data_IF_887888408933
#
_entry.id   IF_887888408933
#
_cell.length_a   1.000
_cell.length_b   1.000
_cell.length_c   1.000
_cell.angle_alpha   90.00
_cell.angle_beta   90.00
_cell.angle_gamma   90.00
#
_symmetry.space_group_name_H-M   'P 1'
#
loop_
_entity.id
_entity.type
_entity.pdbx_description
1 polymer ?
#
# COMPACT_ATOMS: atom_id res chain seq x y z
N UNK A 1 -3.03 11.97 27.72
CA UNK A 1 -3.23 10.90 26.47
C UNK A 1 -2.85 11.55 25.05
N UNK A 2 -2.19 11.09 24.15
CA UNK A 2 -1.82 12.12 22.53
C UNK A 2 -2.57 11.46 21.54
N UNK A 3 -2.87 12.18 20.50
CA UNK A 3 -2.98 11.56 19.04
C UNK A 3 -2.18 12.10 18.12
N UNK A 4 -1.27 11.12 17.65
CA UNK A 4 -0.21 11.40 16.44
C UNK A 4 -1.08 11.86 15.30
N UNK A 5 -1.65 12.72 14.53
CA UNK A 5 -2.53 13.28 13.62
C UNK A 5 -1.28 12.28 12.11
N UNK A 6 -2.03 11.62 11.77
CA UNK A 6 -1.02 11.47 10.24
C UNK A 6 -1.60 11.71 9.18
N UNK A 7 -1.64 12.54 8.00
CA UNK A 7 -1.70 12.33 6.46
C UNK A 7 -0.49 12.23 5.18
N UNK A 8 -1.18 12.48 4.18
CA UNK A 8 -0.63 12.17 3.27
C UNK A 8 -0.24 14.03 1.96
N UNK A 9 1.27 13.89 1.52
CA UNK A 9 1.40 15.34 1.48
C UNK A 9 1.65 15.27 -0.04
N UNK A 10 1.49 16.58 -0.99
CA UNK A 10 1.28 16.50 -2.04
C UNK A 10 2.56 16.66 -2.39
N UNK A 11 3.76 15.83 -2.32
CA UNK A 11 5.28 15.73 -3.02
C UNK A 11 4.59 14.30 -4.24
N UNK A 12 5.65 14.98 -5.22
CA UNK A 12 5.29 14.61 -6.50
C UNK A 12 6.72 13.79 -6.86
N UNK A 13 6.24 12.40 -7.62
CA UNK A 13 6.15 11.91 -7.98
C UNK A 13 5.37 11.05 -6.96
N UNK A 14 6.21 10.93 -5.88
CA UNK A 14 5.43 10.27 -4.76
C UNK A 14 4.74 10.76 -3.50
N UNK A 15 3.91 10.39 -3.28
CA UNK A 15 3.28 11.69 -2.01
C UNK A 15 3.89 10.60 -0.30
N UNK A 16 4.66 11.93 0.51
CA UNK A 16 5.03 11.04 1.66
C UNK A 16 4.12 11.07 3.32
N UNK A 17 4.26 10.33 3.73
CA UNK A 17 3.67 10.58 5.02
C UNK A 17 3.97 11.56 6.07
N UNK A 18 3.28 12.08 6.45
CA UNK A 18 4.05 13.29 7.56
C UNK A 18 2.56 13.16 8.88
N UNK A 19 2.78 13.86 9.77
CA UNK A 19 2.56 13.42 11.33
C UNK A 19 2.89 14.45 12.31
N UNK A 20 2.17 15.02 13.18
CA UNK A 20 2.53 16.18 14.01
C UNK A 20 1.36 15.28 15.28
N UNK A 21 1.95 15.71 16.45
CA UNK A 21 1.16 14.93 17.88
C UNK A 21 0.46 16.31 18.91
N UNK A 22 -1.53 16.01 18.77
CA UNK A 22 -2.22 16.61 19.69
C UNK A 22 -2.15 16.05 20.94
N UNK A 23 -2.01 16.79 21.96
CA UNK A 23 -2.42 16.39 23.56
C UNK A 23 -4.15 16.41 23.24
N UNK A 24 -4.87 15.41 23.96
CA UNK A 24 -6.24 14.80 23.81
C UNK A 24 -6.61 14.95 25.19
N UNK A 25 -7.73 14.83 25.56
CA UNK A 25 -8.11 14.47 27.08
C UNK A 25 -8.34 13.26 27.74
N UNK A 26 -7.92 13.20 28.83
CA UNK A 26 -7.68 12.01 29.80
C UNK A 26 -9.35 11.20 29.33
N UNK A 27 -9.79 10.38 28.73
CA UNK A 27 -11.25 9.94 28.21
C UNK A 27 -10.74 9.17 27.23
N UNK A 28 -11.49 7.53 27.02
CA UNK A 28 -11.73 6.47 26.37
C UNK A 28 -12.09 6.90 25.13
N UNK A 29 -11.46 7.16 24.24
CA UNK A 29 -11.97 6.82 22.82
C UNK A 29 -13.14 5.91 22.07
N UNK A 30 -14.11 5.90 21.61
CA UNK A 30 -14.69 4.99 20.62
C UNK A 30 -14.87 5.23 19.33
N UNK A 31 -15.18 6.44 19.41
CA UNK A 31 -15.69 6.81 18.39
C UNK A 31 -14.67 7.83 17.39
N UNK A 32 -14.22 7.82 16.07
CA UNK A 32 -13.84 8.82 15.35
C UNK A 32 -14.16 10.48 15.42
N UNK A 33 -15.51 10.64 15.78
CA UNK A 33 -15.56 12.21 16.26
C UNK A 33 -15.37 13.00 17.40
N UNK A 34 -14.78 12.01 18.40
CA UNK A 34 -13.67 12.45 19.71
C UNK A 34 -12.96 13.32 19.22
N UNK A 35 -12.24 12.80 17.81
CA UNK A 35 -11.02 13.45 17.12
C UNK A 35 -11.49 15.02 16.61
N UNK A 36 -10.74 15.86 16.96
CA UNK A 36 -11.41 17.60 16.30
C UNK A 36 -10.53 17.14 15.19
N UNK A 37 -11.11 18.16 14.28
CA UNK A 37 -10.26 18.46 13.18
C UNK A 37 -8.76 19.50 13.73
N UNK A 38 -8.15 19.79 12.13
CA UNK A 38 -6.82 20.38 12.49
C UNK A 38 -6.56 20.91 11.70
N UNK A 39 -5.61 22.13 11.57
CA UNK A 39 -5.10 22.84 10.82
C UNK A 39 -3.84 22.20 10.18
N UNK A 40 -3.09 22.72 9.12
CA UNK A 40 -1.74 22.56 9.21
C UNK A 40 -1.37 23.55 7.66
N UNK A 41 0.02 23.77 8.06
CA UNK A 41 1.02 24.72 6.56
C UNK A 41 1.10 23.67 5.75
N UNK A 42 0.44 24.09 4.72
CA UNK A 42 0.03 23.50 3.19
C UNK A 42 1.49 23.57 2.47
N UNK A 43 1.94 24.91 3.07
CA UNK A 43 3.16 25.49 1.79
C UNK A 43 4.37 24.22 2.40
N UNK A 44 4.23 23.80 3.59
CA UNK A 44 5.53 23.51 3.93
C UNK A 44 5.37 21.71 3.12
N UNK A 45 4.28 21.09 3.00
CA UNK A 45 4.14 20.22 2.30
C UNK A 45 3.05 19.81 1.16
N UNK A 46 4.15 20.76 0.11
CA UNK A 46 3.51 20.44 -1.53
C UNK A 46 1.87 21.06 -1.65
N UNK A 47 1.38 21.76 -1.07
CA UNK A 47 -0.08 21.36 -0.42
C UNK A 47 -1.06 22.60 -1.14
N UNK A 48 -0.09 23.91 -0.92
CA UNK A 48 -0.64 24.99 -0.57
C UNK A 48 0.55 26.05 -1.44
N UNK A 49 0.18 27.50 -1.87
CA UNK A 49 0.98 28.66 -1.86
C UNK A 49 0.76 29.28 -0.53
N UNK A 50 2.42 30.15 -0.55
CA UNK A 50 2.69 30.76 1.20
C UNK A 50 1.86 31.79 1.44
N UNK A 51 0.65 32.20 0.19
CA UNK A 51 -0.51 33.36 0.79
C UNK A 51 -1.67 33.00 1.20
N UNK A 52 -1.95 31.97 0.55
CA UNK A 52 -3.04 30.60 1.19
C UNK A 52 -2.69 29.61 1.66
N UNK A 53 -1.92 29.48 2.84
CA UNK A 53 -1.35 28.30 3.15
C UNK A 53 -2.08 26.89 3.95
N UNK A 54 -3.39 27.78 4.70
CA UNK A 54 -3.84 26.58 5.45
C UNK A 54 -4.88 25.73 4.92
N UNK A 55 -4.63 24.21 5.11
CA UNK A 55 -4.74 22.73 4.85
C UNK A 55 -5.46 22.31 6.29
N UNK A 56 -6.57 21.69 5.84
CA UNK A 56 -7.42 21.13 7.27
C UNK A 56 -7.37 19.76 7.12
N UNK A 57 -7.28 18.95 7.99
CA UNK A 57 -7.56 17.25 9.00
C UNK A 57 -8.46 17.07 9.45
N UNK A 58 -8.83 16.23 8.59
CA UNK A 58 -10.53 15.65 8.61
C UNK A 58 -9.97 14.19 9.50
N UNK A 59 -10.03 13.82 10.38
CA UNK A 59 -9.74 12.61 10.89
C UNK A 59 -10.88 11.56 10.06
N UNK A 60 -10.48 10.40 10.17
CA UNK A 60 -10.95 9.11 9.09
C UNK A 60 -11.30 7.51 9.48
N UNK A 61 -9.82 7.64 10.24
CA UNK A 61 -9.62 5.94 11.14
C UNK A 61 -8.43 6.56 11.90
N UNK A 62 -8.59 5.71 13.33
CA UNK A 62 -7.80 5.36 14.22
C UNK A 62 -7.62 4.52 14.73
N UNK A 63 -6.52 4.15 15.53
CA UNK A 63 -6.11 2.84 16.08
C UNK A 63 -5.00 3.49 17.36
N UNK A 64 -4.90 2.30 17.94
CA UNK A 64 -3.99 2.52 19.58
C UNK A 64 -2.60 2.93 18.88
N UNK A 65 -2.06 3.57 19.67
CA UNK A 65 -0.15 3.99 19.31
C UNK A 65 0.38 2.63 19.64
N UNK A 66 1.15 1.92 19.38
CA UNK A 66 1.59 1.07 19.56
C UNK A 66 2.94 1.59 20.20
N UNK A 67 3.80 2.32 19.43
CA UNK A 67 5.11 2.76 20.10
C UNK A 67 4.69 4.02 21.35
N UNK A 68 3.54 4.18 22.00
CA UNK A 68 3.10 5.27 22.75
C UNK A 68 2.94 4.47 23.91
N UNK A 69 2.12 3.28 23.27
CA UNK A 69 1.20 2.60 24.16
C UNK A 69 -0.14 2.74 25.02
N UNK A 70 -0.47 2.14 25.54
CA UNK A 70 -1.84 2.49 25.86
C UNK A 70 -2.59 3.80 26.52
N UNK A 71 -3.57 4.49 25.60
CA UNK A 71 -4.04 5.68 25.78
C UNK A 71 -3.87 6.80 24.74
N UNK A 72 -3.02 5.74 23.98
CA UNK A 72 -2.37 7.29 23.01
C UNK A 72 -2.88 6.49 21.81
N UNK A 73 -3.07 7.30 20.24
CA UNK A 73 -4.09 6.89 19.25
C UNK A 73 -3.28 7.12 18.22
N UNK A 74 -2.96 6.73 16.93
CA UNK A 74 -2.71 7.28 15.59
C UNK A 74 -3.55 7.85 14.81
N UNK A 75 -3.98 8.73 14.61
CA UNK A 75 -5.13 9.38 13.75
C UNK A 75 -4.93 9.39 12.24
N UNK A 76 -5.38 8.66 11.55
CA UNK A 76 -4.94 8.98 9.99
C UNK A 76 -6.60 9.76 9.83
N UNK A 77 -5.74 10.88 8.99
CA UNK A 77 -6.53 12.46 8.11
C UNK A 77 -6.25 12.22 7.04
N UNK A 78 -7.65 12.75 6.31
CA UNK A 78 -7.67 13.31 5.00
C UNK A 78 -7.21 15.05 4.75
N UNK A 79 -6.98 15.14 3.60
CA UNK A 79 -6.56 16.47 3.62
C UNK A 79 -7.87 17.25 3.01
N UNK A 80 -8.11 18.55 3.11
CA UNK A 80 -9.10 19.80 2.62
C UNK A 80 -8.79 20.95 2.62
N UNK A 81 -8.96 21.51 1.64
CA UNK A 81 -8.72 22.76 1.11
C UNK A 81 -9.23 23.51 2.32
N UNK A 82 -9.06 25.11 2.12
CA UNK A 82 -9.43 25.93 3.45
C UNK A 82 -11.23 26.22 3.36
N UNK A 83 -11.80 25.63 2.15
CA UNK A 83 -13.02 26.11 1.69
C UNK A 83 -13.78 24.71 2.26
N UNK A 84 -13.50 23.75 2.78
CA UNK A 84 -13.79 22.38 2.96
C UNK A 84 -13.96 21.77 2.00
N UNK A 85 -13.37 21.31 0.99
CA UNK A 85 -13.33 20.72 -0.45
C UNK A 85 -12.41 19.75 0.12
N UNK A 86 -12.54 18.36 -0.67
CA UNK A 86 -11.29 17.60 -0.10
C UNK A 86 -10.35 18.17 -1.18
N UNK A 87 -8.72 17.82 -0.84
CA UNK A 87 -7.68 18.65 -1.30
C UNK A 87 -7.41 17.80 -3.08
N UNK A 88 -7.06 18.53 -3.73
CA UNK A 88 -6.35 17.70 -5.06
C UNK A 88 -5.58 16.33 -4.69
N UNK A 89 -4.62 16.65 -3.69
CA UNK A 89 -3.87 15.44 -3.28
C UNK A 89 -4.69 14.28 -2.72
N UNK A 90 -5.64 14.24 -1.98
CA UNK A 90 -6.54 13.43 -1.18
C UNK A 90 -7.29 12.78 -2.54
N UNK A 91 -6.17 11.38 -2.48
CA UNK A 91 -6.73 10.30 -3.38
C UNK A 91 -7.77 9.43 -2.29
N UNK A 92 -7.64 9.31 -1.23
CA UNK A 92 -8.55 8.76 -0.44
C UNK A 92 -10.29 8.64 -0.75
N UNK A 93 -10.33 9.96 -1.08
CA UNK A 93 -11.71 10.57 -1.54
C UNK A 93 -12.38 10.16 -2.79
N UNK A 94 -11.20 10.06 -3.79
CA UNK A 94 -11.39 9.36 -4.72
C UNK A 94 -11.77 7.93 -4.90
N UNK A 95 -11.37 6.83 -4.27
CA UNK A 95 -12.01 5.56 -3.70
C UNK A 95 -13.49 5.52 -3.05
N UNK A 96 -13.48 6.65 -2.07
CA UNK A 96 -14.43 6.67 -1.63
C UNK A 96 -15.77 7.68 -2.65
N UNK A 97 -15.86 8.08 -3.54
CA UNK A 97 -16.84 8.59 -4.66
C UNK A 97 -16.23 7.41 -5.53
N UNK A 98 -15.60 6.27 -6.24
CA UNK A 98 -15.91 4.83 -6.37
C UNK A 98 -17.13 4.08 -6.12
N UNK A 99 -17.15 4.09 -4.28
CA UNK A 99 -17.47 3.47 -3.41
C UNK A 99 -18.99 4.19 -3.42
N UNK A 100 -19.63 5.42 -3.08
CA UNK A 100 -20.65 6.21 -3.14
C UNK A 100 -21.49 5.59 -4.69
N UNK A 101 -20.54 5.70 -5.57
CA UNK A 101 -21.17 5.04 -6.87
C UNK A 101 -22.09 3.94 -7.28
N UNK A 102 -21.51 2.81 -6.29
CA UNK A 102 -22.17 1.68 -5.54
C UNK A 102 -21.47 0.55 -5.96
N UNK A 103 -20.00 0.92 -5.83
CA UNK A 103 -18.91 -0.51 -5.59
C UNK A 103 -18.80 -0.92 -4.55
N UNK A 104 -19.31 -0.33 -3.51
CA UNK A 104 -19.40 -1.33 -1.75
C UNK A 104 -20.60 -2.34 -1.75
N UNK A 105 -21.54 -2.13 -3.45
CA UNK A 105 -22.53 -3.24 -2.90
C UNK A 105 -21.58 -4.50 -3.48
N UNK A 106 -20.35 -4.80 -3.89
CA UNK A 106 -19.56 -5.60 -4.69
C UNK A 106 -19.05 -6.47 -3.76
N UNK A 107 -19.11 -6.20 -2.60
CA UNK A 107 -18.25 -6.71 -1.38
C UNK A 107 -16.81 -6.91 -1.94
N UNK A 108 -16.40 -6.32 -1.90
CA UNK A 108 -14.50 -6.68 -2.96
C UNK A 108 -13.71 -6.63 -1.35
N UNK A 109 -12.61 -7.87 -1.85
CA UNK A 109 -11.84 -7.84 -0.69
C UNK A 109 -10.33 -7.07 -1.13
N UNK A 110 -9.65 -6.98 -0.72
CA UNK A 110 -8.41 -6.46 -1.57
C UNK A 110 -7.18 -6.95 -0.19
N UNK A 111 -6.07 -7.46 -0.77
CA UNK A 111 -4.51 -7.66 -0.24
C UNK A 111 -3.37 -7.26 -1.06
N UNK A 112 -2.81 -6.43 -0.03
CA UNK A 112 -1.57 -5.76 -0.69
C UNK A 112 -0.63 -6.06 -0.48
N UNK A 113 0.78 -6.60 -1.28
CA UNK A 113 1.84 -6.91 -0.91
C UNK A 113 2.79 -6.26 -1.29
N UNK A 114 3.43 -5.62 -0.19
CA UNK A 114 3.84 -4.11 -0.01
C UNK A 114 5.37 -4.44 0.08
N UNK A 115 6.55 -4.34 -0.89
CA UNK A 115 7.55 -4.52 -1.19
C UNK A 115 8.24 -3.49 -0.31
N UNK A 116 9.52 -3.54 -0.35
CA UNK A 116 10.21 -2.08 0.32
C UNK A 116 11.85 -2.67 0.78
N UNK A 117 12.71 -1.89 0.12
CA UNK A 117 13.92 -1.69 0.38
C UNK A 117 14.92 -1.24 1.57
N UNK A 118 15.20 -1.61 2.45
CA UNK A 118 15.97 -0.78 3.24
C UNK A 118 17.67 -0.23 3.35
N UNK A 119 17.90 0.83 2.98
CA UNK A 119 18.75 1.54 2.71
C UNK A 119 19.05 2.04 4.03
N UNK A 120 20.87 2.25 4.19
CA UNK A 120 21.54 2.89 5.40
C UNK A 120 20.90 5.21 4.68
N UNK A 121 21.54 5.53 5.61
CA UNK A 121 21.47 6.79 4.96
C UNK A 121 22.22 7.33 3.93
N UNK A 122 23.01 6.54 3.57
CA UNK A 122 23.73 6.82 2.46
C UNK A 122 23.06 6.57 0.77
N UNK A 123 22.34 5.85 0.90
CA UNK A 123 21.13 5.60 0.15
C UNK A 123 21.21 3.76 -0.14
N UNK A 124 22.62 3.20 0.16
CA UNK A 124 23.19 2.29 0.16
C UNK A 124 22.66 1.18 0.65
N UNK A 125 21.83 -0.14 -0.02
CA UNK A 125 21.10 -1.23 0.64
C UNK A 125 22.09 -1.77 1.92
N UNK A 126 21.10 -2.14 2.86
CA UNK A 126 21.11 -2.21 4.37
C UNK A 126 21.69 -3.81 4.62
N UNK A 127 22.88 -4.37 4.88
CA UNK A 127 23.80 -5.48 4.87
C UNK A 127 24.87 -5.90 4.03
N UNK A 128 24.97 -5.18 2.84
CA UNK A 128 25.63 -5.11 1.53
C UNK A 128 26.90 -4.54 1.92
N UNK A 129 27.49 -5.20 1.27
CA UNK A 129 29.60 -5.17 1.61
C UNK A 129 29.48 -3.54 1.12
N UNK A 130 30.39 -2.47 2.00
CA UNK A 130 30.73 -1.22 2.34
C UNK A 130 31.34 -1.20 0.63
N UNK A 131 31.67 -1.94 -0.33
CA UNK A 131 32.48 -2.13 -1.48
C UNK A 131 32.06 -3.30 -2.26
N UNK A 132 30.92 -2.83 -3.38
CA UNK A 132 30.23 -4.13 -4.01
C UNK A 132 28.98 -4.37 -3.81
N UNK A 133 28.91 -5.97 -4.16
CA UNK A 133 28.00 -6.21 -4.33
C UNK A 133 27.92 -7.66 -3.05
N UNK A 134 26.84 -8.13 -2.52
CA UNK A 134 26.92 -9.33 -2.66
C UNK A 134 26.59 -10.76 -3.26
N UNK A 135 26.51 -11.56 -2.52
CA UNK A 135 26.44 -12.41 -4.22
C UNK A 135 25.05 -12.54 -4.82
N UNK A 136 25.10 -13.56 -5.69
CA UNK A 136 23.75 -13.53 -6.65
C UNK A 136 22.89 -13.92 -5.63
N UNK A 137 21.35 -13.45 -6.30
CA UNK A 137 20.26 -13.57 -5.77
C UNK A 137 19.84 -14.92 -5.52
N UNK A 138 18.97 -15.48 -4.95
CA UNK A 138 18.75 -17.10 -5.01
C UNK A 138 18.65 -17.46 -3.26
N UNK A 139 19.60 -17.01 -2.25
CA UNK A 139 19.70 -17.30 -0.63
C UNK A 139 18.82 -16.59 -0.22
N UNK A 140 18.98 -15.87 -0.15
CA UNK A 140 17.98 -14.31 0.33
C UNK A 140 16.79 -14.68 0.31
N UNK A 141 15.80 -14.83 -0.60
CA UNK A 141 14.10 -15.26 -0.11
C UNK A 141 13.97 -15.87 0.65
N UNK A 142 13.06 -15.70 1.49
CA UNK A 142 12.45 -16.45 2.94
C UNK A 142 14.18 -16.98 3.27
N UNK A 143 15.17 -16.01 3.47
CA UNK A 143 16.93 -16.64 3.81
C UNK A 143 16.26 -16.93 5.65
N UNK A 144 17.53 -17.82 5.97
CA UNK A 144 17.77 -17.85 7.54
C UNK A 144 19.12 -17.67 7.97
N UNK A 145 19.77 -16.81 8.70
CA UNK A 145 21.36 -16.84 9.16
C UNK A 145 21.75 -15.33 8.87
N UNK A 146 23.16 -15.42 9.36
CA UNK A 146 23.44 -13.89 9.30
C UNK A 146 23.45 -13.56 8.08
N UNK A 147 23.94 -14.28 7.31
CA UNK A 147 24.49 -13.81 5.57
C UNK A 147 23.71 -13.94 4.73
N UNK A 148 22.39 -14.29 4.95
CA UNK A 148 21.24 -14.23 4.18
C UNK A 148 20.22 -13.48 4.27
N UNK A 149 19.73 -13.05 5.48
CA UNK A 149 19.26 -12.08 5.56
C UNK A 149 19.94 -10.58 6.16
N UNK A 150 19.40 -9.62 6.20
CA UNK A 150 19.64 -8.04 6.80
C UNK A 150 18.48 -7.23 7.24
N UNK A 151 18.32 -6.59 7.85
CA UNK A 151 17.18 -5.82 8.83
C UNK A 151 16.16 -6.47 9.19
N UNK A 152 15.92 -7.82 9.49
CA UNK A 152 15.39 -8.36 10.54
C UNK A 152 14.45 -7.84 11.50
N UNK A 153 15.22 -7.23 12.39
CA UNK A 153 14.46 -6.39 13.52
C UNK A 153 13.64 -5.85 13.43
N UNK A 154 14.08 -4.84 12.35
CA UNK A 154 12.95 -3.77 11.74
C UNK A 154 11.93 -4.69 11.57
N UNK A 155 11.97 -5.58 10.95
CA UNK A 155 10.64 -6.25 10.57
C UNK A 155 9.84 -7.09 10.93
N UNK A 156 10.33 -7.67 11.88
CA UNK A 156 10.17 -8.07 13.21
C UNK A 156 8.95 -6.98 14.13
N UNK A 157 9.50 -6.00 14.66
CA UNK A 157 9.18 -4.68 15.34
C UNK A 157 8.07 -4.06 14.57
N UNK A 158 7.76 -4.27 13.32
CA UNK A 158 7.19 -3.34 12.18
C UNK A 158 5.87 -4.49 12.19
N UNK A 159 6.15 -5.73 12.26
CA UNK A 159 4.92 -6.75 12.56
C UNK A 159 4.08 -6.61 13.43
N UNK A 160 5.08 -6.54 14.97
CA UNK A 160 4.32 -6.46 16.23
C UNK A 160 3.53 -5.03 16.48
N UNK A 161 4.33 -4.59 16.11
CA UNK A 161 3.57 -2.94 15.78
C UNK A 161 2.16 -2.79 15.11
N UNK A 162 2.05 -3.72 13.77
CA UNK A 162 1.15 -3.55 13.00
C UNK A 162 -0.16 -4.47 13.81
N UNK A 163 0.35 -5.59 14.49
CA UNK A 163 -0.76 -6.64 15.29
C UNK A 163 -0.97 -5.95 16.66
N UNK A 164 -0.22 -4.68 17.79
CA UNK A 164 -1.06 -4.24 18.62
C UNK A 164 -1.66 -3.24 18.25
N UNK A 165 -1.77 -2.77 16.78
CA UNK A 165 -2.57 -1.32 16.39
C UNK A 165 -3.41 -2.23 15.84
N UNK A 166 -3.62 -3.59 16.04
CA UNK A 166 -4.86 -4.65 15.19
C UNK A 166 -5.39 -4.08 13.97
N UNK A 167 -4.13 -3.72 12.92
CA UNK A 167 -4.02 -3.74 11.36
C UNK A 167 -4.28 -5.06 10.91
N UNK A 168 -4.87 -4.80 9.71
CA UNK A 168 -5.16 -5.96 8.85
C UNK A 168 -3.72 -6.39 8.55
N UNK A 169 -2.81 -6.85 8.99
CA UNK A 169 -1.14 -7.72 8.43
C UNK A 169 -1.88 -9.00 8.77
N UNK A 170 -1.25 -9.46 7.55
CA UNK A 170 -1.18 -10.98 7.30
C UNK A 170 -0.53 -12.04 7.07
N UNK A 171 0.95 -11.19 6.91
CA UNK A 171 2.49 -11.91 7.71
C UNK A 171 3.30 -10.88 6.84
N UNK A 172 4.39 -10.78 6.67
CA UNK A 172 5.76 -10.89 6.13
C UNK A 172 6.99 -11.94 5.51
N UNK A 173 7.39 -11.52 4.54
CA UNK A 173 8.88 -12.54 4.26
C UNK A 173 9.97 -11.23 3.38
N UNK A 174 11.02 -12.16 3.67
CA UNK A 174 12.74 -11.72 2.96
C UNK A 174 12.12 -11.95 1.71
N UNK A 175 12.81 -10.97 0.85
CA UNK A 175 12.63 -10.70 -0.34
C UNK A 175 13.73 -11.04 -1.09
N UNK A 176 13.68 -11.43 -2.01
CA UNK A 176 14.75 -12.12 -3.44
C UNK A 176 16.22 -11.51 -3.10
N UNK A 177 15.96 -9.86 -3.22
CA UNK A 177 17.15 -8.90 -3.05
C UNK A 177 17.60 -9.12 -1.13
N UNK A 178 18.94 -9.32 -1.54
CA UNK A 178 19.64 -8.96 0.14
C UNK A 178 18.57 -7.28 0.64
N UNK A 179 18.39 -7.67 2.09
CA UNK A 179 18.04 -6.45 2.78
C UNK A 179 16.31 -5.55 2.19
N UNK A 180 15.97 -6.59 1.28
CA UNK A 180 14.87 -6.32 0.55
C UNK A 180 13.57 -7.22 1.32
N UNK A 181 12.40 -6.76 2.03
CA UNK A 181 11.52 -7.65 2.40
C UNK A 181 9.96 -7.03 1.69
N UNK A 182 9.04 -7.91 2.38
CA UNK A 182 7.61 -7.64 2.13
C UNK A 182 6.67 -7.74 3.24
N UNK A 183 5.96 -6.78 3.26
CA UNK A 183 4.64 -6.94 4.71
C UNK A 183 3.51 -6.81 3.66
N UNK A 184 2.57 -7.74 3.77
CA UNK A 184 1.03 -7.81 3.55
C UNK A 184 -0.38 -7.47 4.25
N UNK A 185 -1.35 -6.68 3.99
CA UNK A 185 -1.96 -5.76 4.72
C UNK A 185 -3.19 -6.22 3.78
N UNK A 186 -4.58 -7.01 4.33
CA UNK A 186 -5.51 -7.31 3.27
C UNK A 186 -6.73 -7.78 4.34
N UNK A 187 -7.19 -8.73 3.56
CA UNK A 187 -8.43 -9.83 4.06
C UNK A 187 -7.76 -11.22 4.37
N UNK A 188 -7.69 -11.34 5.80
CA UNK A 188 -7.18 -12.59 6.18
C UNK A 188 -7.57 -13.70 6.74
N UNK A 189 -9.06 -13.77 5.93
CA UNK A 189 -10.05 -14.75 6.75
C UNK A 189 -10.25 -14.84 8.11
N UNK A 190 -10.16 -14.19 9.11
CA UNK A 190 -10.76 -13.56 10.43
C UNK A 190 -12.21 -13.17 9.98
N UNK A 191 -13.03 -13.57 11.21
CA UNK A 191 -14.35 -12.56 11.62
C UNK A 191 -14.05 -11.18 11.86
N UNK A 192 -13.65 -10.70 11.05
CA UNK A 192 -13.15 -8.93 11.43
C UNK A 192 -13.94 -7.81 9.83
N UNK A 193 -14.28 -6.79 10.53
CA UNK A 193 -14.43 -6.06 9.04
C UNK A 193 -13.31 -5.57 8.27
N UNK A 194 -13.99 -5.76 7.38
CA UNK A 194 -13.34 -5.75 5.87
C UNK A 194 -13.87 -4.60 5.11
N UNK A 195 -13.21 -3.50 4.04
CA UNK A 195 -13.88 -3.08 3.29
C UNK A 195 -12.00 -2.35 2.70
N UNK A 196 -12.49 -1.56 0.97
CA UNK A 196 -11.54 -1.10 0.10
C UNK A 196 -11.06 0.40 1.16
N UNK A 197 -11.44 1.00 2.00
CA UNK A 197 -10.98 1.85 2.39
C UNK A 197 -10.43 1.38 4.24
N UNK A 198 -10.96 0.61 4.63
CA UNK A 198 -10.08 0.23 5.83
C UNK A 198 -8.65 -0.46 5.10
N UNK A 199 -8.92 -1.37 4.14
CA UNK A 199 -7.82 -2.01 3.94
C UNK A 199 -6.54 -0.91 3.73
N UNK A 200 -6.70 0.26 2.78
CA UNK A 200 -6.35 1.48 2.04
C UNK A 200 -5.51 2.41 3.31
N UNK A 201 -6.75 2.42 4.42
CA UNK A 201 -6.16 3.04 5.58
C UNK A 201 -5.04 2.40 6.45
N UNK A 202 -5.44 1.24 6.29
CA UNK A 202 -4.37 0.36 7.09
C UNK A 202 -2.70 -0.04 6.43
N UNK A 203 -2.98 0.29 4.96
CA UNK A 203 -1.43 0.28 4.06
C UNK A 203 -1.19 2.13 4.40
N UNK A 204 -1.35 2.56 4.75
CA UNK A 204 -0.67 4.35 4.78
C UNK A 204 -0.01 3.88 6.68
N UNK A 205 -1.30 3.39 7.07
CA UNK A 205 -0.81 2.96 8.72
C UNK A 205 0.65 2.28 8.87
N UNK A 206 0.64 1.15 8.37
CA UNK A 206 1.61 0.24 8.11
C UNK A 206 2.83 1.08 7.78
N UNK A 207 2.82 1.96 6.42
CA UNK A 207 3.66 2.55 6.08
C UNK A 207 4.28 3.39 7.16
N UNK A 208 3.49 4.39 7.77
CA UNK A 208 3.97 5.39 8.64
C UNK A 208 4.44 4.58 9.89
N UNK A 209 4.27 3.40 10.09
CA UNK A 209 4.79 3.05 11.08
C UNK A 209 6.63 2.14 10.88
N UNK A 210 5.93 1.56 9.25
CA UNK A 210 7.42 1.46 9.30
C UNK A 210 8.61 2.50 8.93
N UNK A 211 8.12 3.23 9.02
CA UNK A 211 9.09 5.10 8.52
C UNK A 211 9.89 5.22 10.27
N UNK A 212 8.22 5.06 10.72
CA UNK A 212 8.56 5.94 12.32
C UNK A 212 9.79 4.75 13.22
N UNK A 213 9.15 3.37 12.73
CA UNK A 213 10.41 2.43 13.60
C UNK A 213 11.73 2.73 12.98
N UNK A 214 11.93 2.74 11.74
CA UNK A 214 12.65 2.69 10.84
C UNK A 214 14.11 3.97 11.61
N UNK A 215 13.43 4.76 11.84
CA UNK A 215 14.41 6.20 12.61
C UNK A 215 14.94 5.84 13.89
N UNK A 216 14.69 4.27 14.20
CA UNK A 216 15.20 3.86 15.84
C UNK A 216 16.51 3.17 15.07
N UNK A 217 16.76 3.09 13.93
CA UNK A 217 17.55 1.67 13.35
C UNK A 217 18.78 2.75 12.69
N UNK A 218 18.32 3.93 12.65
CA UNK A 218 19.07 4.64 11.79
C UNK A 218 19.37 4.45 10.60
N UNK A 219 17.81 3.73 9.66
CA UNK A 219 18.20 3.38 8.21
C UNK A 219 16.60 3.81 7.77
N UNK A 220 17.03 3.97 6.40
CA UNK A 220 15.35 4.57 5.46
C UNK A 220 14.93 3.61 4.51
N UNK A 221 13.89 3.53 4.94
CA UNK A 221 12.97 2.82 3.96
C UNK A 221 12.99 3.04 2.19
N UNK A 222 12.95 2.23 1.89
CA UNK A 222 12.66 2.83 0.41
C UNK A 222 11.71 2.17 -0.61
N UNK A 223 10.68 2.92 -1.17
CA UNK A 223 9.61 2.13 -1.72
C UNK A 223 10.14 2.24 -3.58
N UNK A 224 10.98 2.40 -3.67
CA UNK A 224 11.41 2.76 -4.95
C UNK A 224 11.15 1.22 -5.93
N UNK A 225 10.44 1.77 -7.32
CA UNK A 225 10.38 0.63 -8.18
C UNK A 225 11.16 -0.31 -8.20
N UNK A 226 12.68 0.09 -8.55
CA UNK A 226 14.05 -0.60 -9.04
C UNK A 226 14.69 0.61 -8.13
N UNK A 227 15.05 -0.38 -6.69
CA UNK A 227 15.88 0.35 -5.78
C UNK A 227 17.58 0.05 -6.37
N UNK A 228 17.80 -0.59 -7.14
CA UNK A 228 19.40 -1.03 -7.48
C UNK A 228 18.88 -1.59 -9.01
N UNK A 229 19.57 -0.61 -9.64
CA UNK A 229 20.03 -0.96 -11.28
C UNK A 229 20.42 -2.48 -11.35
N UNK A 230 20.26 -3.03 -12.59
CA UNK A 230 20.58 -4.56 -13.07
C UNK A 230 20.34 -5.75 -12.57
N UNK A 231 20.72 -6.53 -11.90
CA UNK A 231 20.01 -7.92 -12.28
C UNK A 231 19.96 -8.13 -10.43
N UNK A 232 19.04 -7.26 -9.95
CA UNK A 232 18.73 -6.97 -8.53
C UNK A 232 17.23 -7.10 -8.87
N UNK A 233 16.04 -7.55 -8.20
CA UNK A 233 14.87 -7.91 -7.90
C UNK A 233 14.35 -6.47 -7.87
N UNK A 234 13.28 -6.15 -8.42
CA UNK A 234 12.35 -4.39 -8.25
C UNK A 234 11.52 -4.97 -6.96
N UNK A 235 10.84 -3.59 -6.71
CA UNK A 235 9.91 -3.64 -5.83
C UNK A 235 8.34 -3.55 -6.32
N UNK A 236 7.37 -4.85 -5.86
CA UNK A 236 6.13 -4.45 -6.06
C UNK A 236 5.31 -3.84 -5.07
N UNK A 237 3.88 -3.68 -5.60
CA UNK A 237 2.85 -3.42 -4.74
C UNK A 237 1.60 -4.33 -5.34
N UNK A 238 2.23 -5.92 -5.14
CA UNK A 238 1.00 -6.72 -5.91
C UNK A 238 -0.04 -7.04 -5.32
N UNK A 239 -1.39 -6.79 -5.48
CA UNK A 239 -2.61 -6.26 -5.43
C UNK A 239 -3.78 -7.08 -5.74
N UNK A 240 -3.78 -8.60 -4.23
CA UNK A 240 -4.95 -9.36 -4.15
C UNK A 240 -6.66 -9.08 -4.31
N UNK A 241 -7.52 -9.27 -5.44
CA UNK A 241 -8.40 -8.53 -5.28
C UNK A 241 -9.82 -9.61 -5.63
N UNK A 242 -11.03 -8.94 -5.07
CA UNK A 242 -11.90 -9.95 -5.47
C UNK A 242 -13.26 -9.30 -5.18
N UNK A 243 -14.62 -9.80 -6.07
CA UNK A 243 -15.49 -9.65 -5.84
C UNK A 243 -16.67 -10.07 -5.08
N UNK A 244 -17.36 -10.77 -4.56
CA UNK A 244 -18.63 -11.22 -4.08
C UNK A 244 -18.92 -12.39 -5.27
N UNK A 245 -19.05 -11.97 -6.47
CA UNK A 245 -19.34 -12.64 -7.58
C UNK A 245 -18.01 -13.28 -7.94
N UNK A 246 -16.79 -12.73 -7.99
CA UNK A 246 -15.71 -13.54 -8.03
C UNK A 246 -15.46 -15.12 -7.47
N UNK A 247 -15.64 -14.85 -6.13
CA UNK A 247 -15.51 -15.53 -4.93
C UNK A 247 -17.07 -16.95 -4.84
N UNK A 248 -18.20 -16.76 -5.96
CA UNK A 248 -18.86 -17.52 -5.80
C UNK A 248 -19.04 -18.97 -6.43
N UNK A 249 -19.44 -19.67 -6.36
CA UNK A 249 -18.67 -21.18 -6.62
C UNK A 249 -19.38 -21.52 -8.12
N UNK A 250 -20.97 -20.80 -8.39
CA UNK A 250 -21.36 -20.79 -9.68
C UNK A 250 -21.23 -19.64 -10.72
N UNK A 251 -20.79 -18.62 -9.96
CA UNK A 251 -20.47 -17.81 -11.03
C UNK A 251 -18.95 -17.19 -11.40
N UNK A 252 -18.39 -17.94 -10.12
CA UNK A 252 -16.56 -17.07 -10.05
C UNK A 252 -15.91 -17.42 -11.80
N UNK A 253 -16.60 -18.70 -12.25
CA UNK A 253 -15.41 -18.68 -13.31
C UNK A 253 -15.84 -17.32 -14.78
N UNK A 254 -17.07 -17.08 -14.49
CA UNK A 254 -17.60 -16.23 -15.57
C UNK A 254 -17.05 -14.78 -15.69
N UNK A 255 -17.60 -14.56 -14.29
CA UNK A 255 -17.01 -13.42 -13.65
C UNK A 255 -15.48 -13.33 -13.67
N UNK A 256 -14.70 -13.85 -13.63
CA UNK A 256 -13.72 -14.25 -13.63
C UNK A 256 -12.67 -13.78 -14.80
N UNK A 257 -13.28 -14.75 -15.70
CA UNK A 257 -12.99 -14.15 -17.48
C UNK A 257 -13.80 -12.74 -17.90
N UNK A 258 -14.80 -12.23 -17.44
CA UNK A 258 -15.36 -11.23 -17.52
C UNK A 258 -14.18 -10.22 -17.23
N UNK A 259 -13.70 -10.27 -15.69
CA UNK A 259 -12.86 -9.35 -14.96
C UNK A 259 -11.51 -9.07 -15.44
N UNK A 260 -10.66 -10.32 -16.17
CA UNK A 260 -9.47 -10.35 -16.82
C UNK A 260 -9.71 -9.11 -18.57
N UNK A 261 -10.62 -9.57 -18.76
CA UNK A 261 -11.14 -9.14 -20.19
C UNK A 261 -11.42 -7.26 -20.42
N UNK A 262 -12.08 -6.79 -18.55
CA UNK A 262 -12.11 -5.75 -18.30
C UNK A 262 -10.29 -4.78 -18.01
N UNK A 263 -9.74 -5.68 -18.05
CA UNK A 263 -8.38 -5.53 -16.83
C UNK A 263 -7.14 -5.45 -18.28
N UNK A 264 -7.46 -5.90 -19.02
CA UNK A 264 -7.06 -6.01 -20.35
C UNK A 264 -6.92 -4.86 -21.41
N UNK A 265 -8.57 -4.14 -21.82
CA UNK A 265 -9.13 -3.31 -22.39
C UNK A 265 -8.36 -2.17 -21.55
N UNK A 266 -8.08 -1.88 -20.32
CA UNK A 266 -7.75 -0.99 -19.40
C UNK A 266 -6.43 -1.17 -18.98
N UNK A 267 -5.76 -1.31 -19.63
CA UNK A 267 -4.44 -2.01 -19.51
C UNK A 267 -3.38 -0.09 -19.00
N UNK A 268 -3.48 0.15 -19.98
CA UNK A 268 -2.93 1.60 -20.39
C UNK A 268 -3.32 2.19 -18.94
N UNK A 269 -4.76 2.43 -18.81
CA UNK A 269 -5.26 3.39 -17.75
C UNK A 269 -4.96 3.07 -16.28
N UNK A 270 -4.66 1.56 -15.82
CA UNK A 270 -4.13 1.31 -14.95
C UNK A 270 -2.73 1.62 -14.61
N UNK A 271 -1.80 1.58 -15.66
CA UNK A 271 -0.51 1.80 -15.78
C UNK A 271 -0.04 3.25 -14.87
N UNK A 272 -0.91 4.14 -15.37
CA UNK A 272 -0.29 5.36 -15.51
C UNK A 272 -1.04 6.36 -14.00
N UNK A 273 -1.69 5.26 -12.92
CA UNK A 273 -1.52 4.90 -11.29
C UNK A 273 -0.89 4.16 -10.45
N UNK A 274 -0.69 3.32 -11.09
CA UNK A 274 0.28 1.86 -10.91
C UNK A 274 2.24 1.76 -9.93
N UNK A 275 2.35 3.61 -10.01
CA UNK A 275 3.45 4.26 -9.23
C UNK A 275 4.57 5.19 -10.36
N UNK A 276 4.91 5.33 -9.99
CA UNK A 276 6.20 6.59 -10.58
C UNK A 276 7.53 5.53 -11.11
N UNK A 277 7.73 5.89 -12.21
CA UNK A 277 9.28 5.06 -13.01
C UNK A 277 9.02 3.08 -13.10
N UNK A 278 7.22 2.83 -13.24
CA UNK A 278 7.48 1.72 -12.94
C UNK A 278 7.84 1.13 -14.36
N UNK A 279 8.06 2.17 -15.23
CA UNK A 279 9.17 1.22 -16.41
C UNK A 279 10.45 0.44 -16.05
N UNK A 280 11.13 1.02 -15.25
CA UNK A 280 12.32 0.67 -14.27
C UNK A 280 12.28 -1.04 -13.67
N UNK A 281 11.11 -1.16 -13.59
CA UNK A 281 10.54 -2.52 -12.86
C UNK A 281 9.49 -3.40 -13.87
N UNK A 282 8.75 -2.99 -14.41
CA UNK A 282 8.09 -3.68 -15.88
C UNK A 282 8.79 -3.74 -16.86
N UNK A 283 10.04 -4.77 -17.26
CA UNK A 283 10.44 -5.10 -18.06
C UNK A 283 10.65 -6.21 -18.59
N UNK A 284 9.78 -6.85 -18.63
CA UNK A 284 9.50 -8.48 -18.61
C UNK A 284 10.91 -9.62 -18.23
N UNK A 285 11.66 -9.35 -17.48
CA UNK A 285 13.13 -9.78 -16.77
C UNK A 285 12.54 -9.67 -15.20
N UNK A 286 13.10 -10.57 -14.00
CA UNK A 286 12.69 -10.78 -13.22
C UNK A 286 11.75 -10.98 -12.23
N UNK A 287 11.36 -11.89 -12.80
CA UNK A 287 9.45 -12.14 -12.65
C UNK A 287 8.68 -10.73 -12.89
N UNK A 288 8.58 -10.12 -14.04
CA UNK A 288 7.45 -8.81 -14.14
C UNK A 288 7.23 -9.05 -16.20
N UNK A 289 6.24 -8.51 -16.06
CA UNK A 289 5.52 -8.44 -17.20
C UNK A 289 5.86 -7.07 -17.93
N UNK A 290 6.47 -6.91 -19.47
CA UNK A 290 6.90 -5.92 -19.63
C UNK A 290 5.67 -5.16 -19.93
N UNK A 291 5.82 -3.26 -19.38
CA UNK A 291 4.74 -2.53 -19.02
C UNK A 291 4.39 -1.87 -19.99
N UNK A 292 4.51 -2.63 -21.61
CA UNK A 292 3.15 -2.48 -22.39
C UNK A 292 2.50 -3.79 -22.98
N UNK A 293 2.41 -4.65 -22.57
CA UNK A 293 2.53 -6.03 -22.48
C UNK A 293 1.44 -6.59 -21.10
N UNK A 294 -0.08 -6.73 -21.38
CA UNK A 294 -1.06 -7.33 -20.97
C UNK A 294 -0.89 -9.12 -21.38
N UNK A 295 -1.51 -9.73 -19.98
CA UNK A 295 -0.28 -11.22 -19.75
C UNK A 295 -1.07 -11.85 -18.77
N UNK A 296 -2.22 -12.54 -19.00
CA UNK A 296 -2.23 -13.63 -17.77
C UNK A 296 -2.09 -14.94 -17.89
N UNK A 297 -1.38 -15.54 -17.09
CA UNK A 297 -1.38 -16.43 -16.57
C UNK A 297 -1.62 -17.29 -15.40
N UNK A 298 -2.08 -18.81 -15.20
CA UNK A 298 -2.35 -19.71 -14.19
C UNK A 298 -0.60 -19.70 -13.35
N UNK A 299 -0.92 -19.57 -12.46
CA UNK A 299 0.55 -19.40 -11.76
C UNK A 299 1.63 -19.05 -12.38
N UNK A 300 1.66 -18.01 -13.35
CA UNK A 300 2.41 -17.38 -13.77
C UNK A 300 3.07 -16.20 -13.45
N UNK A 301 4.46 -16.46 -12.66
CA UNK A 301 5.29 -15.09 -11.65
C UNK A 301 5.59 -14.13 -13.00
N UNK A 302 5.87 -14.44 -14.39
CA UNK A 302 5.93 -13.12 -15.73
C UNK A 302 4.91 -12.78 -15.81
N UNK A 303 3.31 -12.99 -15.10
CA UNK A 303 2.27 -12.29 -16.11
C UNK A 303 1.91 -10.84 -15.74
N UNK A 304 1.25 -10.26 -16.43
CA UNK A 304 0.61 -8.91 -15.53
C UNK A 304 -0.28 -9.03 -14.49
N UNK A 305 -1.33 -10.11 -14.32
CA UNK A 305 -2.66 -10.74 -14.02
C UNK A 305 -1.95 -12.09 -13.60
N UNK A 306 -1.90 -12.58 -12.42
CA UNK A 306 -1.86 -14.03 -12.20
C UNK A 306 -3.11 -14.65 -11.47
N UNK A 307 -3.43 -15.34 -12.60
CA UNK A 307 -4.35 -16.18 -11.65
C UNK A 307 -3.77 -17.49 -10.22
N UNK A 308 -4.12 -17.31 -9.30
CA UNK A 308 -3.54 -17.98 -7.91
C UNK A 308 -4.22 -19.56 -8.58
N UNK A 309 -3.34 -20.53 -8.44
CA UNK A 309 -3.22 -21.99 -8.35
C UNK A 309 -4.64 -21.97 -8.34
N UNK A 310 -5.18 -22.08 -6.77
CA UNK A 310 -6.39 -22.94 -5.88
C UNK A 310 -7.37 -22.15 -6.49
N UNK A 311 -7.43 -20.68 -7.06
CA UNK A 311 -8.43 -20.32 -7.81
C UNK A 311 -8.90 -20.55 -9.49
N UNK A 312 -7.57 -20.78 -10.40
CA UNK A 312 -7.59 -21.76 -11.45
C UNK A 312 -8.39 -23.14 -11.03
N UNK A 313 -7.70 -23.74 -10.20
CA UNK A 313 -8.34 -25.07 -9.68
C UNK A 313 -9.76 -25.24 -9.66
N UNK A 314 -10.42 -24.64 -9.00
CA UNK A 314 -12.08 -24.54 -8.52
C UNK A 314 -12.71 -23.39 -9.41
N UNK A 315 -12.41 -22.28 -10.08
CA UNK A 315 -12.72 -21.71 -11.07
C UNK A 315 -13.54 -20.35 -10.40
N UNK A 316 -12.96 -20.21 -8.81
CA UNK A 316 -13.60 -19.12 -8.09
C UNK A 316 -12.73 -18.79 -7.34
N UNK A 317 -12.73 -17.23 -7.15
CA UNK A 317 -12.23 -16.60 -5.87
C UNK A 317 -11.24 -15.47 -6.22
N UNK A 318 -10.12 -15.20 -6.25
CA UNK A 318 -9.22 -14.00 -5.91
C UNK A 318 -8.16 -13.62 -7.33
N UNK A 319 -7.61 -12.76 -7.87
CA UNK A 319 -6.89 -12.47 -8.77
C UNK A 319 -5.98 -11.55 -8.20
N UNK A 320 -4.24 -11.97 -8.76
CA UNK A 320 -3.44 -10.52 -8.16
C UNK A 320 -2.94 -10.04 -9.55
N UNK A 321 -2.89 -9.01 -9.18
CA UNK A 321 -2.33 -7.78 -10.34
C UNK A 321 -0.78 -7.24 -9.51
N UNK A 322 -0.27 -7.64 -10.68
CA UNK A 322 1.34 -7.95 -10.44
C UNK A 322 1.90 -5.99 -11.16
N UNK A 323 1.16 -5.22 -11.81
CA UNK A 323 1.43 -4.48 -12.09
C UNK A 323 2.05 -3.17 -11.15
N UNK A 324 1.55 -2.84 -10.11
CA UNK A 324 1.46 -1.86 -9.12
C UNK A 324 3.18 -2.06 -9.01
N UNK A 325 3.65 -1.06 -8.45
CA UNK A 325 5.10 -0.46 -8.25
C UNK A 325 4.86 -0.63 -6.14
N UNK A 326 5.85 -0.80 -5.78
CA UNK A 326 6.54 -0.26 -4.47
C UNK A 326 5.53 1.12 -4.10
N UNK A 327 5.82 1.96 -4.87
CA UNK A 327 5.58 3.37 -4.67
C UNK A 327 4.25 3.81 -4.81
N UNK A 328 3.61 2.72 -4.96
CA UNK A 328 1.77 3.19 -5.22
C UNK A 328 0.99 3.95 -4.10
N UNK A 329 -0.04 4.54 -4.94
CA UNK A 329 -0.83 5.17 -3.59
C UNK A 329 -2.24 3.69 -3.74
N UNK A 330 -2.32 3.24 -2.53
CA UNK A 330 -3.37 2.12 -2.29
C UNK A 330 -4.88 2.50 -2.98
N UNK A 331 -4.80 3.92 -2.51
CA UNK A 331 -6.15 4.35 -2.46
C UNK A 331 -6.65 4.21 -4.12
N UNK A 332 -5.40 4.32 -5.09
CA UNK A 332 -5.74 5.38 -6.73
C UNK A 332 -5.81 3.46 -7.30
N UNK A 333 -4.85 2.32 -6.67
CA UNK A 333 -4.89 1.36 -7.15
C UNK A 333 -6.42 0.22 -6.89
N UNK A 334 -6.68 0.53 -5.80
CA UNK A 334 -8.28 0.14 -5.52
C UNK A 334 -9.05 0.71 -6.03
N UNK A 335 -9.00 2.04 -5.87
CA UNK A 335 -9.96 2.88 -6.81
C UNK A 335 -10.27 2.68 -8.55
N UNK A 336 -9.09 2.12 -9.00
CA UNK A 336 -8.75 2.30 -10.44
C UNK A 336 -9.33 0.76 -10.69
N UNK A 337 -8.98 -0.22 -9.97
CA UNK A 337 -9.52 -1.92 -9.96
C UNK A 337 -11.17 -1.36 -9.70
N UNK A 338 -11.73 -1.28 -8.76
CA UNK A 338 -13.01 -1.06 -8.86
C UNK A 338 -13.87 -0.68 -9.78
N UNK A 339 -13.06 0.74 -10.54
CA UNK A 339 -14.01 1.58 -11.47
C UNK A 339 -13.92 0.90 -12.49
N UNK A 340 -12.66 0.05 -12.93
CA UNK A 340 -12.93 -1.16 -14.35
C UNK A 340 -13.18 -2.81 -14.18
N UNK A 341 -13.78 -2.51 -12.91
CA UNK A 341 -14.01 -4.33 -12.80
C UNK A 341 -15.97 -3.75 -12.77
N UNK A 342 -15.80 -3.02 -11.59
CA UNK A 342 -17.78 -2.39 -11.60
C UNK A 342 -18.15 -2.07 -12.74
N UNK A 343 -17.50 -0.95 -13.27
CA UNK A 343 -18.01 -0.04 -14.15
C UNK A 343 -18.19 1.46 -14.05
N UNK A 344 -17.55 1.45 -13.19
CA UNK A 344 -18.06 2.91 -12.55
C UNK A 344 -17.01 3.98 -13.27
N UNK A 345 -17.26 5.16 -13.40
CA UNK A 345 -16.15 6.46 -13.90
C UNK A 345 -14.97 6.54 -12.80
N UNK A 346 -14.05 6.51 -13.21
CA UNK A 346 -12.62 7.10 -12.57
C UNK A 346 -12.70 8.71 -12.99
N UNK A 347 -12.86 9.15 -11.48
CA UNK A 347 -12.08 10.75 -12.04
C UNK A 347 -10.94 10.79 -10.74
N UNK A 348 -9.71 11.03 -11.27
CA UNK A 348 -8.85 11.73 -10.67
C UNK A 348 -8.49 12.83 -10.92
N UNK A 349 -8.48 13.72 -10.08
CA UNK A 349 -8.88 15.47 -10.54
C UNK A 349 -7.37 15.61 -10.79
#
# INVERSE_FOLDING_TARGET
>A
MVAEYIWLDGTEPMKLVRSKTRVIEDKPVTTIDQFPEWGFDGSSTNQATGDNSDCILKPVRFVHDPIRGEGNYLVLCEVYDRSGNPHKTNTRAVLRDILDQGANQHDAWFGFEQEYTVLDESGHPYGWPESGYPGPQGPYYCGVGGTRVSARDLSEDHLEACLDAGLLIYGTNAEVMLGQWEFQIGYRGFDEPVDPLLVTDHMWLATWLMDRLSEAYDVRVSYDNKPIQGDWNGAGCHTNFSTKTMRDVQLGKVEIDRVIQALEANHAEHIKVYGANLDQRLTGLHETCDINTFKVGESDRGASIRVPMATSDKGYGYLEDRRPGANVDPYLVAARLLATICGYSFSNQ
#
